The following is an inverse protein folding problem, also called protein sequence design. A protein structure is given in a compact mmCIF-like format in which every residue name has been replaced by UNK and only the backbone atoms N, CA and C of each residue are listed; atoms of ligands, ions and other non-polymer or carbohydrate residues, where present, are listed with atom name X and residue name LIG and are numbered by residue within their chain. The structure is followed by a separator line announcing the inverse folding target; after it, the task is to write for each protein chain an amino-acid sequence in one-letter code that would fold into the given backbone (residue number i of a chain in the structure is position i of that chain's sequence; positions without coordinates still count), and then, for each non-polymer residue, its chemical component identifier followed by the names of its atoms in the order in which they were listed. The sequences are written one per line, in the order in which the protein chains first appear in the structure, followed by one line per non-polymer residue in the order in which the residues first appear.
data_IF_608613606875
#
_entry.id   IF_608613606875
#
_cell.length_a   1.000
_cell.length_b   1.000
_cell.length_c   1.000
_cell.angle_alpha   90.00
_cell.angle_beta   90.00
_cell.angle_gamma   90.00
#
_symmetry.space_group_name_H-M   'P 1'
#
loop_
_entity.id
_entity.type
_entity.pdbx_description
1 polymer ?
#
# COMPACT_ATOMS: atom_id res chain seq x y z
N UNK A 1 -34.87 0.66 -57.16
CA UNK A 1 -34.33 0.13 -56.29
C UNK A 1 -32.95 0.27 -56.73
N UNK A 2 -31.91 0.67 -56.14
CA UNK A 2 -30.27 0.60 -56.17
C UNK A 2 -29.68 1.09 -54.55
N UNK A 3 -29.59 0.05 -54.15
CA UNK A 3 -28.74 -0.09 -53.06
C UNK A 3 -27.48 0.18 -53.33
N UNK A 4 -26.58 1.24 -52.77
CA UNK A 4 -25.34 1.53 -52.70
C UNK A 4 -25.03 0.89 -51.40
N UNK A 5 -23.43 0.13 -51.91
CA UNK A 5 -23.02 -0.47 -51.26
C UNK A 5 -22.43 0.68 -50.49
N UNK A 6 -21.86 -0.13 -48.93
CA UNK A 6 -20.96 0.44 -48.15
C UNK A 6 -19.71 0.01 -48.56
N UNK A 7 -18.95 0.85 -48.53
CA UNK A 7 -17.71 0.68 -48.89
C UNK A 7 -16.66 0.14 -46.88
N UNK A 8 -16.32 -1.08 -47.04
CA UNK A 8 -15.36 -1.28 -46.16
C UNK A 8 -14.51 -0.68 -45.91
N UNK A 9 -14.35 -0.02 -45.22
CA UNK A 9 -13.36 1.28 -45.06
C UNK A 9 -11.88 0.80 -44.26
N UNK A 10 -10.99 0.22 -44.12
CA UNK A 10 -9.47 0.27 -43.46
C UNK A 10 -9.89 0.24 -42.07
N UNK A 11 -9.29 -0.97 -41.43
CA UNK A 11 -8.41 -1.17 -40.19
C UNK A 11 -7.94 0.47 -39.57
N UNK A 12 -8.34 1.15 -38.72
CA UNK A 12 -7.58 2.45 -38.26
C UNK A 12 -6.19 1.52 -37.51
N UNK A 13 -5.60 1.50 -37.75
CA UNK A 13 -3.84 1.28 -37.12
C UNK A 13 -3.63 2.29 -36.59
N UNK A 14 -4.22 2.66 -35.52
CA UNK A 14 -3.65 3.70 -34.41
C UNK A 14 -1.90 3.82 -34.53
N UNK A 15 -1.13 4.87 -34.61
CA UNK A 15 0.36 5.12 -34.81
C UNK A 15 0.33 4.67 -32.94
N UNK A 16 0.76 3.73 -32.73
CA UNK A 16 1.52 3.44 -31.28
C UNK A 16 2.44 4.67 -31.34
N UNK A 17 2.26 5.99 -30.71
CA UNK A 17 3.21 6.90 -30.44
C UNK A 17 4.44 6.04 -29.32
N UNK A 18 5.35 6.02 -29.51
CA UNK A 18 6.52 5.34 -28.39
C UNK A 18 6.66 6.58 -27.70
N UNK A 19 6.27 7.23 -27.54
CA UNK A 19 6.89 8.88 -26.82
C UNK A 19 8.33 7.95 -26.00
N UNK A 20 9.04 8.57 -26.26
CA UNK A 20 10.88 8.54 -25.26
C UNK A 20 10.30 9.08 -24.35
N UNK A 21 10.46 8.45 -23.08
CA UNK A 21 10.33 8.87 -21.85
C UNK A 21 11.16 10.26 -21.60
N UNK A 22 10.63 11.32 -21.43
CA UNK A 22 11.45 12.45 -21.30
C UNK A 22 12.36 12.49 -20.36
N UNK A 23 13.66 13.09 -20.64
CA UNK A 23 14.56 12.86 -19.04
C UNK A 23 14.02 13.51 -18.04
N UNK A 24 13.00 14.32 -17.65
CA UNK A 24 12.93 14.48 -16.83
C UNK A 24 12.09 13.36 -15.96
N UNK A 25 11.54 12.49 -16.59
CA UNK A 25 10.78 10.98 -15.94
C UNK A 25 11.55 10.29 -15.60
N UNK A 26 13.34 10.58 -15.93
CA UNK A 26 14.09 9.21 -16.08
C UNK A 26 14.53 9.82 -14.14
N UNK A 27 14.91 10.93 -14.15
CA UNK A 27 15.21 11.70 -12.98
C UNK A 27 14.54 11.98 -11.94
N UNK A 28 13.16 11.77 -12.09
CA UNK A 28 12.21 11.42 -11.11
C UNK A 28 12.03 9.33 -11.16
N UNK A 29 12.08 8.71 -11.33
CA UNK A 29 12.86 7.10 -11.33
C UNK A 29 13.57 7.03 -10.73
N UNK A 30 14.89 7.59 -11.03
CA UNK A 30 15.57 7.51 -9.93
C UNK A 30 15.65 7.93 -8.61
N UNK A 31 15.18 9.19 -8.36
CA UNK A 31 14.46 9.70 -7.72
C UNK A 31 13.65 8.17 -6.62
N UNK A 32 12.74 7.79 -6.75
CA UNK A 32 11.79 7.30 -6.60
C UNK A 32 12.44 5.74 -6.49
N UNK A 33 13.15 5.45 -7.08
CA UNK A 33 14.59 4.11 -6.58
C UNK A 33 14.82 4.08 -5.38
N UNK A 34 15.60 5.46 -5.71
CA UNK A 34 16.64 5.80 -4.38
C UNK A 34 15.78 6.05 -2.69
N UNK A 35 14.67 6.57 -3.22
CA UNK A 35 13.50 6.69 -1.67
C UNK A 35 13.08 5.78 -1.11
N UNK A 36 12.91 4.54 -2.01
CA UNK A 36 12.07 3.53 -2.37
C UNK A 36 13.27 2.56 -1.38
N UNK A 37 14.57 2.46 -1.59
CA UNK A 37 15.62 1.45 -1.06
C UNK A 37 15.64 2.39 0.10
N UNK A 38 15.62 3.68 0.43
CA UNK A 38 15.92 4.08 2.00
C UNK A 38 14.78 3.89 2.86
N UNK A 39 13.14 3.60 2.06
CA UNK A 39 12.45 3.45 2.97
C UNK A 39 12.46 1.59 3.20
N UNK A 40 12.84 1.19 2.33
CA UNK A 40 12.77 -0.30 2.42
C UNK A 40 13.79 -1.11 3.16
N UNK A 41 14.52 -0.37 3.18
CA UNK A 41 16.24 -1.31 3.45
C UNK A 41 16.15 -1.46 5.11
N UNK A 42 15.71 -0.28 6.42
CA UNK A 42 14.94 -0.81 7.83
C UNK A 42 14.33 -1.98 7.79
N UNK A 43 13.46 -2.19 6.89
CA UNK A 43 12.48 -3.11 6.55
C UNK A 43 13.11 -4.62 6.43
N UNK A 44 13.70 -4.78 5.36
CA UNK A 44 14.56 -5.40 4.98
C UNK A 44 15.53 -6.03 6.04
N UNK A 45 16.33 -5.26 6.66
CA UNK A 45 16.68 -5.71 7.70
C UNK A 45 16.30 -6.06 8.91
N UNK A 46 15.28 -5.65 9.32
CA UNK A 46 14.40 -6.15 9.98
C UNK A 46 13.56 -7.63 10.14
N UNK A 47 13.39 -8.21 8.49
CA UNK A 47 13.24 -9.30 8.01
C UNK A 47 14.41 -10.26 8.07
N UNK A 48 15.82 -9.80 7.94
CA UNK A 48 17.11 -10.63 8.04
C UNK A 48 17.16 -11.08 9.27
N UNK A 49 16.83 -9.99 10.42
CA UNK A 49 17.25 -10.17 11.82
C UNK A 49 16.17 -11.42 11.91
N UNK A 50 15.13 -11.38 11.42
CA UNK A 50 13.81 -12.08 12.55
C UNK A 50 14.46 -13.76 11.77
N UNK A 51 15.17 -14.24 10.79
CA UNK A 51 15.60 -15.19 10.47
C UNK A 51 17.19 -15.49 11.23
N UNK A 52 17.57 -14.80 11.88
CA UNK A 52 19.00 -14.95 12.36
C UNK A 52 18.68 -15.56 13.84
N UNK A 53 19.73 -16.63 14.33
CA UNK A 53 19.29 -17.12 15.46
C UNK A 53 20.40 -16.17 17.04
N UNK A 54 19.82 -16.21 17.80
CA UNK A 54 20.25 -15.27 18.73
C UNK A 54 21.91 -15.30 18.71
N UNK A 55 22.80 -15.66 18.63
CA UNK A 55 23.99 -15.76 18.86
C UNK A 55 24.81 -15.22 17.64
N UNK A 56 24.01 -14.96 16.44
CA UNK A 56 24.14 -13.70 15.23
C UNK A 56 23.61 -12.83 15.06
N UNK A 57 22.83 -12.38 16.34
CA UNK A 57 22.19 -11.42 16.54
C UNK A 57 23.16 -10.44 17.75
N UNK A 58 23.85 -11.10 18.66
CA UNK A 58 24.36 -11.43 19.33
C UNK A 58 26.24 -10.92 19.26
N UNK A 59 26.49 -10.91 17.93
CA UNK A 59 27.82 -10.62 17.22
C UNK A 59 27.94 -9.26 16.73
N UNK A 60 28.81 -8.84 17.24
CA UNK A 60 29.47 -7.41 16.85
C UNK A 60 30.62 -7.10 15.55
N UNK A 61 30.21 -6.71 14.18
CA UNK A 61 28.88 -5.79 14.07
C UNK A 61 27.83 -7.16 13.76
N UNK A 62 26.84 -6.71 14.41
CA UNK A 62 25.68 -7.78 13.32
C UNK A 62 25.89 -7.80 11.98
N UNK A 63 25.73 -9.41 11.11
CA UNK A 63 25.25 -9.70 9.61
C UNK A 63 24.63 -8.56 8.73
N UNK A 64 24.49 -8.12 7.90
CA UNK A 64 23.26 -7.75 7.36
C UNK A 64 22.47 -8.84 6.73
N UNK A 65 23.26 -9.98 6.30
CA UNK A 65 22.51 -11.33 6.37
C UNK A 65 22.24 -12.60 7.19
N UNK A 66 21.00 -13.40 6.85
CA UNK A 66 21.78 -14.58 8.06
C UNK A 66 22.70 -15.34 7.37
N UNK A 67 23.61 -15.94 7.99
CA UNK A 67 24.40 -17.30 7.62
C UNK A 67 23.56 -18.58 7.83
N UNK A 68 22.83 -18.61 8.57
CA UNK A 68 22.24 -19.85 9.05
C UNK A 68 20.61 -19.45 9.08
N UNK A 69 19.84 -19.26 8.34
CA UNK A 69 18.28 -19.06 8.03
C UNK A 69 17.93 -20.14 9.20
N UNK A 70 17.05 -19.35 9.99
CA UNK A 70 16.39 -20.46 10.86
C UNK A 70 14.91 -20.07 11.50
N UNK A 71 13.83 -20.53 11.70
CA UNK A 71 12.17 -20.30 11.73
C UNK A 71 12.11 -20.55 13.54
N UNK A 72 13.53 -20.94 14.19
CA UNK A 72 13.34 -21.00 15.69
C UNK A 72 12.70 -19.87 16.42
N UNK A 73 12.60 -18.63 15.76
CA UNK A 73 12.57 -17.66 16.45
C UNK A 73 10.67 -17.31 15.82
N UNK A 74 10.35 -18.15 15.02
CA UNK A 74 8.88 -17.74 14.71
C UNK A 74 7.98 -18.88 16.30
N UNK A 75 8.32 -20.40 16.17
CA UNK A 75 7.92 -21.04 16.64
C UNK A 75 8.15 -20.73 18.29
N UNK A 76 9.73 -20.05 18.82
CA UNK A 76 9.57 -19.83 20.08
C UNK A 76 8.28 -18.43 20.62
N UNK A 77 7.97 -17.25 19.44
CA UNK A 77 7.11 -16.40 19.49
C UNK A 77 5.47 -16.83 19.61
N UNK A 78 5.44 -18.31 18.59
CA UNK A 78 3.82 -18.91 18.95
C UNK A 78 3.75 -19.11 20.17
N UNK A 79 4.44 -20.23 20.66
CA UNK A 79 4.41 -20.77 21.87
C UNK A 79 4.55 -20.06 23.30
N UNK A 80 4.88 -18.74 23.21
CA UNK A 80 5.68 -17.77 23.87
C UNK A 80 4.27 -16.89 24.00
N UNK A 81 3.87 -15.86 23.27
CA UNK A 81 2.83 -15.32 23.26
C UNK A 81 1.64 -15.39 22.47
N UNK A 82 0.32 -15.38 22.98
CA UNK A 82 -0.76 -15.45 22.36
C UNK A 82 -1.12 -14.64 20.92
N UNK A 83 -0.06 -14.32 20.27
CA UNK A 83 -0.01 -13.70 19.00
C UNK A 83 -1.48 -13.82 18.11
N UNK A 84 -2.04 -14.97 17.66
CA UNK A 84 -3.40 -15.21 16.97
C UNK A 84 -4.75 -14.18 17.79
N UNK A 85 -4.45 -13.93 19.06
CA UNK A 85 -5.25 -13.49 20.14
C UNK A 85 -5.40 -11.98 20.02
N UNK A 86 -4.07 -11.38 19.53
CA UNK A 86 -3.69 -10.04 19.65
C UNK A 86 -3.99 -9.56 17.91
N UNK A 87 -3.54 -10.33 17.10
CA UNK A 87 -4.45 -10.66 15.95
C UNK A 87 -5.89 -10.17 15.59
N UNK A 88 -6.36 -11.12 16.26
CA UNK A 88 -7.46 -10.86 16.04
C UNK A 88 -8.61 -9.61 16.94
N UNK A 89 -8.19 -9.55 18.20
CA UNK A 89 -8.03 -8.34 18.90
C UNK A 89 -8.16 -7.03 17.41
N UNK A 90 -7.17 -6.98 17.23
CA UNK A 90 -6.37 -5.86 16.24
C UNK A 90 -7.64 -5.50 15.01
N UNK A 91 -7.57 -6.80 14.97
CA UNK A 91 -9.09 -6.95 13.37
C UNK A 91 -10.16 -6.52 13.37
N UNK A 92 -10.70 -7.02 15.03
CA UNK A 92 -11.85 -6.98 15.54
C UNK A 92 -12.26 -5.42 15.60
N UNK A 93 -10.99 -4.92 16.30
CA UNK A 93 -11.35 -3.46 16.55
C UNK A 93 -11.17 -2.59 15.35
N UNK A 94 -10.13 -2.61 14.35
CA UNK A 94 -9.89 -1.79 13.51
C UNK A 94 -11.40 -2.24 12.08
N UNK A 95 -11.79 -3.49 12.04
CA UNK A 95 -12.85 -3.83 11.28
C UNK A 95 -14.49 -2.88 11.67
N UNK A 96 -14.27 -2.76 13.44
CA UNK A 96 -15.88 -2.11 13.83
C UNK A 96 -15.34 -0.28 13.84
N UNK A 97 -13.81 -0.38 13.65
CA UNK A 97 -14.06 1.13 13.47
C UNK A 97 -14.28 1.84 11.90
N UNK A 98 -13.51 0.86 11.54
CA UNK A 98 -13.83 1.20 9.60
C UNK A 98 -15.34 1.41 9.76
N UNK A 99 -16.13 0.39 10.13
CA UNK A 99 -17.85 0.42 10.01
C UNK A 99 -18.13 1.65 10.61
N UNK A 100 -17.95 1.91 11.41
CA UNK A 100 -18.58 3.07 12.46
C UNK A 100 -17.83 4.59 11.35
N UNK A 101 -16.32 4.59 11.17
CA UNK A 101 -16.40 5.40 10.35
C UNK A 101 -17.16 5.91 9.21
N UNK A 102 -17.50 4.46 8.50
CA UNK A 102 -18.10 4.47 7.17
C UNK A 102 -19.61 4.78 7.38
N UNK A 103 -19.97 4.66 8.13
CA UNK A 103 -21.58 5.38 8.91
C UNK A 103 -21.83 6.91 9.26
N UNK A 104 -20.67 6.87 9.58
CA UNK A 104 -20.35 8.43 10.39
C UNK A 104 -20.15 9.26 9.50
N UNK A 105 -19.41 9.35 8.26
CA UNK A 105 -18.85 10.03 7.39
C UNK A 105 -19.52 10.12 6.03
N UNK A 106 -20.12 8.88 6.12
CA UNK A 106 -21.08 8.90 4.77
C UNK A 106 -22.55 9.77 5.35
N UNK A 107 -22.75 9.36 6.36
CA UNK A 107 -24.26 10.13 6.76
C UNK A 107 -24.02 12.11 7.04
N UNK A 108 -22.77 12.03 7.15
CA UNK A 108 -22.03 13.55 7.56
C UNK A 108 -21.89 14.03 6.12
N UNK A 109 -21.32 13.48 5.35
CA UNK A 109 -21.39 13.70 3.83
C UNK A 109 -22.26 13.85 3.08
N UNK A 110 -24.03 13.19 3.17
CA UNK A 110 -24.98 13.70 3.08
C UNK A 110 -25.76 14.62 3.66
N UNK A 111 -25.46 15.13 4.49
CA UNK A 111 -25.57 15.90 5.40
C UNK A 111 -25.24 17.28 4.85
N UNK A 112 -23.85 17.33 4.59
CA UNK A 112 -23.27 18.44 4.00
C UNK A 112 -23.75 18.72 2.49
N UNK A 113 -23.71 17.88 1.65
CA UNK A 113 -24.10 17.68 0.72
C UNK A 113 -25.44 18.13 0.07
N UNK A 114 -26.83 17.48 0.33
CA UNK A 114 -27.84 18.02 0.05
C UNK A 114 -28.71 18.55 1.36
N UNK A 115 -28.74 18.66 2.76
CA UNK A 115 -29.14 19.76 3.69
C UNK A 115 -28.66 21.10 3.29
N UNK A 116 -29.81 21.89 3.89
CA UNK A 116 -29.20 23.38 4.28
C UNK A 116 -29.69 23.48 5.69
N UNK A 117 -28.36 23.67 6.54
CA UNK A 117 -28.62 23.85 7.85
C UNK A 117 -27.82 24.92 8.52
N UNK A 118 -28.63 25.64 9.49
CA UNK A 118 -27.91 26.81 10.28
C UNK A 118 -26.60 26.42 10.50
N UNK A 119 -25.16 26.72 10.35
CA UNK A 119 -24.00 26.82 10.59
C UNK A 119 -22.99 25.47 9.60
N UNK A 120 -23.54 25.37 8.76
CA UNK A 120 -22.90 24.20 7.45
C UNK A 120 -21.89 25.03 6.80
N UNK A 121 -21.69 26.31 6.99
CA UNK A 121 -20.17 27.05 6.55
C UNK A 121 -19.61 27.06 7.66
N UNK A 122 -19.51 27.58 8.72
CA UNK A 122 -18.63 27.12 10.14
C UNK A 122 -18.27 25.83 9.88
N UNK A 123 -18.85 24.78 10.03
CA UNK A 123 -18.47 23.34 10.11
C UNK A 123 -17.51 22.82 8.72
N UNK A 124 -17.71 23.52 7.58
CA UNK A 124 -16.88 23.62 6.27
C UNK A 124 -15.84 24.35 6.05
N UNK A 125 -15.74 25.23 6.90
CA UNK A 125 -13.87 25.99 6.96
C UNK A 125 -13.39 25.28 8.44
N UNK A 126 -13.67 24.46 9.02
CA UNK A 126 -13.27 24.06 10.19
C UNK A 126 -12.79 22.95 9.77
#
# INVERSE_FOLDING_TARGET
MSVRAVPRTGAIALPRERRPLPVRKFGSYVLLAVVSILVAFPLLLALSYSFMSESEIATFPPPVLPMHPSLDNYQKVLGAIPIVRYLLNSFIVSTAVVIGQLITASLAAYAFSFLVFRGRQVLFFL
#
